data_IF_473225579227
#
_entry.id   IF_473225579227
#
_cell.length_a   1.000
_cell.length_b   1.000
_cell.length_c   1.000
_cell.angle_alpha   90.00
_cell.angle_beta   90.00
_cell.angle_gamma   90.00
#
_symmetry.space_group_name_H-M   'P 1'
#
loop_
_entity.id
_entity.type
_entity.pdbx_description
1 polymer ?
#
# COMPACT_ATOMS: atom_id res chain seq x y z
N UNK A 1 -39.26 -33.38 26.79
CA UNK A 1 -38.99 -32.88 25.50
C UNK A 1 -38.34 -31.27 25.82
N UNK A 2 -37.47 -30.83 25.93
CA UNK A 2 -36.70 -29.62 26.06
C UNK A 2 -36.14 -28.93 24.56
N UNK A 3 -37.19 -27.71 24.38
CA UNK A 3 -36.67 -26.93 23.30
C UNK A 3 -36.14 -25.79 23.43
N UNK A 4 -34.08 -26.55 22.78
CA UNK A 4 -33.66 -25.54 22.98
C UNK A 4 -34.44 -24.44 21.96
N UNK A 5 -34.09 -23.32 23.15
CA UNK A 5 -34.48 -21.94 22.10
C UNK A 5 -33.52 -21.42 22.20
N UNK A 6 -32.66 -21.68 20.43
CA UNK A 6 -31.57 -20.26 20.12
C UNK A 6 -31.96 -19.63 19.75
N UNK A 7 -31.61 -18.65 20.88
CA UNK A 7 -31.20 -17.46 21.05
C UNK A 7 -29.91 -17.12 20.01
N UNK A 8 -30.62 -16.67 18.81
CA UNK A 8 -30.18 -15.55 17.36
C UNK A 8 -28.99 -14.39 18.56
N UNK A 9 -28.01 -14.77 18.39
CA UNK A 9 -26.87 -13.96 18.32
C UNK A 9 -27.01 -12.51 17.57
N UNK A 10 -27.21 -11.68 18.54
CA UNK A 10 -27.26 -10.69 18.19
C UNK A 10 -26.31 -9.94 17.06
N UNK A 11 -26.51 -9.22 16.25
CA UNK A 11 -25.20 -8.46 14.72
C UNK A 11 -23.95 -8.20 15.77
N UNK A 12 -24.23 -7.31 16.89
CA UNK A 12 -23.30 -6.79 17.78
C UNK A 12 -22.21 -7.91 18.17
N UNK A 13 -22.66 -9.14 19.01
CA UNK A 13 -21.89 -10.07 18.95
C UNK A 13 -21.15 -10.27 17.98
N UNK A 14 -22.02 -10.91 16.78
CA UNK A 14 -21.07 -11.35 15.66
C UNK A 14 -19.88 -10.39 14.80
N UNK A 15 -20.01 -8.81 15.54
CA UNK A 15 -18.81 -8.11 15.21
C UNK A 15 -18.43 -8.20 16.45
N UNK A 16 -18.53 -8.33 17.25
CA UNK A 16 -17.04 -8.99 18.42
C UNK A 16 -16.39 -10.58 18.22
N UNK A 17 -17.05 -11.47 17.72
CA UNK A 17 -16.34 -12.78 17.61
C UNK A 17 -15.32 -12.19 16.87
N UNK A 18 -13.99 -12.85 16.84
CA UNK A 18 -12.51 -13.08 15.91
C UNK A 18 -13.22 -13.82 14.73
N UNK A 19 -13.54 -12.79 14.28
CA UNK A 19 -14.44 -12.92 12.75
C UNK A 19 -12.68 -13.63 11.56
N UNK A 20 -12.56 -14.91 11.73
CA UNK A 20 -11.39 -15.30 11.04
C UNK A 20 -11.33 -15.65 9.42
N UNK A 21 -12.55 -15.25 8.73
CA UNK A 21 -12.53 -14.73 7.64
C UNK A 21 -12.26 -13.89 7.02
N UNK A 22 -12.63 -12.67 7.76
CA UNK A 22 -12.52 -11.13 7.28
C UNK A 22 -10.95 -11.30 7.61
N UNK A 23 -10.06 -11.77 8.85
CA UNK A 23 -8.88 -11.56 8.91
C UNK A 23 -7.85 -12.35 8.02
N UNK A 24 -8.45 -13.86 7.58
CA UNK A 24 -7.97 -14.02 6.25
C UNK A 24 -8.27 -13.04 4.91
N UNK A 25 -9.46 -12.86 4.79
CA UNK A 25 -9.38 -11.87 3.43
C UNK A 25 -8.76 -10.82 3.64
N UNK A 26 -8.82 -10.08 4.86
CA UNK A 26 -7.72 -8.17 5.09
C UNK A 26 -6.53 -8.74 4.25
N UNK A 27 -6.01 -10.04 5.22
CA UNK A 27 -4.07 -10.20 4.91
C UNK A 27 -4.09 -10.46 3.08
N UNK A 28 -5.32 -11.53 2.77
CA UNK A 28 -4.87 -11.80 1.10
C UNK A 28 -5.12 -10.36 0.51
N UNK A 29 -6.22 -9.53 0.93
CA UNK A 29 -5.97 -8.08 0.03
C UNK A 29 -5.00 -7.39 0.13
N UNK A 30 -4.40 -7.24 1.40
CA UNK A 30 -3.28 -6.52 1.44
C UNK A 30 -1.93 -7.31 0.53
N UNK A 31 -2.29 -8.56 0.45
CA UNK A 31 -0.95 -8.66 -0.47
C UNK A 31 -0.86 -9.23 -1.85
N UNK A 32 -2.27 -9.45 -2.26
CA UNK A 32 -3.09 -9.12 -3.16
C UNK A 32 -4.46 -8.79 -3.75
N UNK A 33 -5.08 -7.98 -4.53
CA UNK A 33 -3.95 -7.18 -5.27
C UNK A 33 -3.05 -5.87 -4.82
N UNK A 34 -3.48 -5.37 -3.37
CA UNK A 34 -2.98 -4.09 -3.40
C UNK A 34 -1.28 -4.09 -3.04
N UNK A 35 -0.69 -5.49 -2.30
CA UNK A 35 0.77 -5.37 -2.38
C UNK A 35 1.41 -5.88 -3.53
N UNK A 36 0.68 -6.01 -4.45
CA UNK A 36 1.29 -6.50 -6.00
C UNK A 36 1.08 -4.80 -6.98
N UNK A 37 0.14 -4.77 -6.54
CA UNK A 37 0.08 -3.34 -7.32
C UNK A 37 0.96 -2.05 -6.45
N UNK A 38 1.67 -2.30 -5.30
CA UNK A 38 2.11 -1.31 -4.75
C UNK A 38 3.45 -1.45 -5.58
N UNK A 39 4.45 -2.62 -5.42
CA UNK A 39 5.25 -3.08 -6.42
C UNK A 39 5.42 -2.85 -7.60
N UNK A 40 4.26 -3.16 -8.50
CA UNK A 40 4.42 -2.71 -9.93
C UNK A 40 4.48 -1.39 -9.66
N UNK A 41 3.41 -0.33 -9.13
CA UNK A 41 3.57 1.27 -9.32
C UNK A 41 4.70 1.51 -8.69
N UNK A 42 5.42 0.95 -7.89
CA UNK A 42 7.03 1.56 -7.67
C UNK A 42 8.08 1.54 -8.56
N UNK A 43 7.96 0.34 -9.22
CA UNK A 43 8.51 -0.12 -10.21
C UNK A 43 8.63 1.02 -11.50
N UNK A 44 7.43 0.92 -11.96
CA UNK A 44 6.60 1.58 -13.26
C UNK A 44 7.28 3.01 -13.33
N UNK A 45 7.05 3.79 -11.46
CA UNK A 45 7.45 4.97 -11.61
C UNK A 45 8.77 5.00 -11.16
N UNK A 46 10.00 4.12 -11.19
CA UNK A 46 11.22 4.21 -10.92
C UNK A 46 12.02 4.26 -12.70
N UNK A 47 10.51 4.16 -13.42
CA UNK A 47 11.68 4.49 -15.06
C UNK A 47 11.56 6.10 -15.25
N UNK A 48 11.10 6.95 -14.31
CA UNK A 48 12.09 8.21 -13.96
C UNK A 48 13.12 8.35 -14.17
N UNK A 49 14.05 7.34 -13.34
CA UNK A 49 15.41 7.71 -12.74
C UNK A 49 16.54 7.00 -13.93
N UNK A 50 15.28 6.43 -15.13
CA UNK A 50 16.02 5.78 -16.13
C UNK A 50 16.34 7.17 -17.36
N UNK A 51 15.17 7.61 -17.66
CA UNK A 51 14.89 8.84 -18.83
C UNK A 51 13.56 9.28 -18.61
N UNK A 52 13.13 10.69 -18.31
CA UNK A 52 11.70 11.20 -18.17
C UNK A 52 10.72 10.49 -19.40
N UNK A 53 11.52 10.26 -21.00
CA UNK A 53 10.32 9.23 -21.70
C UNK A 53 9.86 7.86 -21.43
N UNK A 54 10.77 7.57 -20.57
CA UNK A 54 9.89 6.41 -19.97
C UNK A 54 8.86 6.09 -18.88
N UNK A 55 8.72 7.50 -17.84
CA UNK A 55 8.47 7.86 -17.12
C UNK A 55 6.53 7.91 -17.79
N UNK A 56 7.06 8.92 -18.70
CA UNK A 56 6.17 9.83 -19.48
C UNK A 56 5.37 8.35 -20.69
N UNK A 57 6.40 7.68 -21.14
CA UNK A 57 5.62 6.35 -21.79
C UNK A 57 4.09 5.66 -21.10
N UNK A 58 5.03 5.58 -19.49
CA UNK A 58 4.02 5.20 -19.26
C UNK A 58 2.50 5.81 -18.11
N UNK A 59 2.48 6.54 -18.55
CA UNK A 59 1.75 7.80 -17.84
C UNK A 59 0.86 8.25 -19.43
N UNK A 60 1.56 8.16 -20.22
CA UNK A 60 0.79 8.17 -21.83
C UNK A 60 -0.19 6.52 -22.06
N UNK A 61 0.62 5.53 -21.90
CA UNK A 61 -0.10 3.71 -22.11
C UNK A 61 -1.67 4.11 -20.85
N UNK A 62 -1.29 4.20 -19.62
CA UNK A 62 -2.81 4.21 -18.79
C UNK A 62 -3.56 5.46 -18.98
N UNK A 63 -3.86 6.51 -18.94
CA UNK A 63 -4.43 7.73 -19.89
C UNK A 63 -4.45 7.87 -21.32
N UNK A 64 -4.56 7.34 -22.11
CA UNK A 64 -4.07 7.78 -23.78
C UNK A 64 -4.33 6.49 -24.62
N UNK A 65 -3.94 5.17 -23.94
CA UNK A 65 -3.61 4.07 -24.98
C UNK A 65 -4.77 3.02 -24.40
N UNK A 66 -4.52 2.75 -23.35
CA UNK A 66 -5.64 2.43 -22.52
C UNK A 66 -6.92 2.59 -22.25
N UNK A 67 -8.24 1.60 -22.92
CA UNK A 67 -9.61 2.37 -23.13
C UNK A 67 -10.18 2.74 -21.92
N UNK A 68 -10.61 3.73 -21.82
CA UNK A 68 -11.27 4.79 -19.86
C UNK A 68 -12.24 3.42 -19.55
N UNK A 69 -13.22 2.83 -20.11
CA UNK A 69 -13.85 1.81 -18.90
C UNK A 69 -13.13 0.15 -18.69
N UNK A 70 -11.90 0.32 -19.41
CA UNK A 70 -11.23 -1.04 -19.11
C UNK A 70 -9.82 -0.18 -17.76
N UNK A 71 -9.50 0.75 -17.74
CA UNK A 71 -8.68 1.35 -16.67
C UNK A 71 -9.70 1.58 -15.37
N UNK A 72 -11.06 2.22 -15.47
CA UNK A 72 -12.35 2.41 -14.65
C UNK A 72 -12.28 1.22 -13.65
N UNK A 73 -12.43 0.23 -15.07
CA UNK A 73 -12.87 -1.26 -14.05
C UNK A 73 -11.60 -1.97 -13.57
N UNK A 74 -10.17 -1.26 -13.95
CA UNK A 74 -9.19 -2.12 -13.10
C UNK A 74 -8.64 -0.88 -11.69
N UNK A 75 -8.78 -0.09 -11.89
CA UNK A 75 -8.69 0.87 -11.11
C UNK A 75 -9.91 0.55 -9.43
N UNK A 76 -11.18 0.16 -9.91
CA UNK A 76 -12.26 -0.68 -9.27
C UNK A 76 -11.96 -1.17 -8.47
N UNK A 77 -11.80 -2.70 -8.86
CA UNK A 77 -11.59 -3.73 -9.05
C UNK A 77 -10.56 -4.25 -8.37
N UNK A 78 -9.31 -3.73 -8.51
CA UNK A 78 -8.04 -4.15 -8.00
C UNK A 78 -7.50 -3.45 -7.18
N UNK A 79 -7.88 -2.10 -7.46
CA UNK A 79 -6.86 -1.23 -6.45
C UNK A 79 -8.11 -0.14 -5.22
N UNK A 80 -9.36 0.38 -5.73
CA UNK A 80 -9.95 1.00 -5.02
C UNK A 80 -10.98 0.08 -3.54
N UNK A 81 -11.88 -0.89 -4.46
CA UNK A 81 -12.19 -1.93 -3.67
C UNK A 81 -11.41 -2.24 -2.60
N UNK A 82 -10.50 -3.30 -3.15
CA UNK A 82 -9.43 -4.34 -2.14
C UNK A 82 -8.79 -3.65 -0.88
N UNK A 83 -8.24 -1.74 -1.66
CA UNK A 83 -7.40 -1.16 -0.69
C UNK A 83 -8.55 -0.41 0.23
N UNK A 84 -10.06 -0.13 -0.33
CA UNK A 84 -11.25 0.60 1.17
C UNK A 84 -11.26 -0.68 2.32
N UNK A 85 -11.18 -1.82 1.81
CA UNK A 85 -11.89 -2.61 2.81
C UNK A 85 -10.34 -3.32 3.73
N UNK A 86 -9.60 -3.25 2.67
CA UNK A 86 -7.95 -3.26 3.51
C UNK A 86 -7.78 -2.49 4.66
N UNK A 87 -8.00 -1.25 4.33
CA UNK A 87 -8.12 0.03 5.16
C UNK A 87 -8.82 0.02 6.36
N UNK A 88 -9.90 -0.46 6.13
CA UNK A 88 -11.50 0.01 7.01
C UNK A 88 -11.40 -1.07 7.94
N UNK A 89 -11.02 -2.71 7.55
CA UNK A 89 -10.93 -3.42 8.12
C UNK A 89 -9.91 -3.33 9.28
N UNK A 90 -8.94 -3.02 8.54
CA UNK A 90 -7.14 -2.61 9.24
C UNK A 90 -7.48 -1.89 10.59
N UNK A 91 -8.45 -1.00 10.61
CA UNK A 91 -8.67 0.32 11.89
C UNK A 91 -9.35 -0.94 13.00
N UNK A 92 -10.68 -1.44 12.43
CA UNK A 92 -10.76 -2.48 12.98
C UNK A 92 -10.07 -3.37 13.87
N UNK A 93 -9.26 -4.27 13.25
CA UNK A 93 -8.34 -4.81 13.53
C UNK A 93 -7.09 -3.96 14.75
N UNK A 94 -6.66 -2.60 13.65
CA UNK A 94 -5.76 -1.77 14.82
C UNK A 94 -6.38 -1.59 16.33
N UNK A 95 -8.20 -1.27 16.50
CA UNK A 95 -8.46 -0.66 17.31
C UNK A 95 -8.72 -1.60 18.50
N UNK A 96 -8.89 -3.00 18.02
CA UNK A 96 -9.20 -4.12 19.14
C UNK A 96 -7.96 -4.44 19.30
N UNK A 97 -6.34 -4.48 18.96
CA UNK A 97 -5.41 -4.44 19.28
C UNK A 97 -4.75 -3.72 20.24
N UNK A 98 -3.96 -4.94 21.37
CA UNK A 98 -3.37 -3.89 22.59
C UNK A 98 -2.49 -4.33 22.10
N UNK A 99 -1.08 -3.28 22.26
CA UNK A 99 -0.24 -2.59 21.90
C UNK A 99 0.88 -2.57 23.31
N UNK A 100 1.52 -3.84 23.56
CA UNK A 100 2.31 -3.80 25.21
C UNK A 100 3.58 -3.55 25.29
N UNK A 101 4.61 -2.82 23.86
CA UNK A 101 5.81 -3.01 23.57
C UNK A 101 6.69 -2.18 25.00
N UNK A 102 6.00 -0.96 25.96
CA UNK A 102 6.63 -1.11 26.84
C UNK A 102 7.16 -2.06 28.31
N UNK A 103 5.90 -3.27 28.24
CA UNK A 103 5.66 -4.13 28.88
C UNK A 103 6.99 -5.51 28.60
N UNK A 104 6.88 -5.65 27.45
CA UNK A 104 7.38 -7.02 26.81
C UNK A 104 8.40 -6.68 25.09
N UNK A 105 9.28 -6.45 25.79
CA UNK A 105 10.72 -5.97 24.27
C UNK A 105 10.90 -6.92 23.46
N UNK A 106 9.57 -7.90 22.89
CA UNK A 106 10.00 -8.99 22.10
C UNK A 106 10.20 -8.52 20.54
N UNK A 107 10.78 -9.07 19.71
CA UNK A 107 11.00 -8.47 18.37
C UNK A 107 9.56 -8.40 17.31
N UNK A 108 9.05 -9.61 17.86
CA UNK A 108 7.41 -9.98 17.34
C UNK A 108 6.63 -8.86 17.88
N UNK A 109 6.41 -8.80 18.98
CA UNK A 109 5.74 -7.42 19.55
C UNK A 109 5.70 -5.80 18.92
N UNK A 110 7.26 -5.44 18.57
CA UNK A 110 8.09 -4.61 18.19
C UNK A 110 7.41 -4.79 16.75
N UNK A 111 7.18 -5.64 15.95
CA UNK A 111 6.72 -6.39 14.53
C UNK A 111 5.18 -5.79 14.58
N UNK A 112 4.48 -6.24 15.40
CA UNK A 112 3.14 -6.23 15.83
C UNK A 112 2.82 -4.36 15.87
N UNK A 113 3.39 -3.96 16.31
CA UNK A 113 3.41 -2.14 16.81
C UNK A 113 3.54 -2.06 15.27
N UNK A 114 4.65 -1.55 15.15
CA UNK A 114 5.03 -1.09 13.46
C UNK A 114 4.26 -1.77 12.54
N UNK A 115 3.78 -2.59 12.67
CA UNK A 115 2.59 -2.96 11.31
C UNK A 115 1.34 -2.35 11.50
N UNK A 116 0.91 -1.94 13.03
CA UNK A 116 -0.36 -1.06 12.91
C UNK A 116 0.43 0.66 12.78
N UNK A 117 0.93 0.81 13.31
CA UNK A 117 1.47 2.18 13.16
C UNK A 117 1.91 2.72 11.86
N UNK A 118 2.59 2.32 10.80
CA UNK A 118 2.66 1.80 9.44
C UNK A 118 1.60 1.99 9.19
N UNK A 119 0.91 1.36 9.05
CA UNK A 119 -0.62 1.31 8.12
C UNK A 119 -1.24 2.81 8.47
N UNK A 120 -1.72 2.99 9.62
CA UNK A 120 -2.08 4.44 10.57
C UNK A 120 -1.27 5.53 8.97
N UNK A 121 -0.14 5.09 9.30
CA UNK A 121 1.04 6.11 8.61
C UNK A 121 0.95 6.45 7.36
N UNK A 122 0.48 5.03 6.19
CA UNK A 122 0.33 4.98 5.19
C UNK A 122 -1.09 5.55 4.37
N UNK A 123 -2.09 5.13 5.86
CA UNK A 123 -3.44 6.11 5.38
C UNK A 123 -3.29 7.02 5.09
N UNK A 124 -2.82 8.07 6.12
CA UNK A 124 -2.59 9.61 5.73
C UNK A 124 -2.15 9.54 4.73
N UNK A 125 -0.94 9.02 4.53
CA UNK A 125 -0.20 9.47 3.39
C UNK A 125 -0.81 9.42 1.89
N UNK A 126 -1.73 8.37 1.73
CA UNK A 126 -2.76 7.67 1.19
C UNK A 126 -3.89 8.76 0.26
N UNK A 127 -4.28 9.21 1.60
CA UNK A 127 -4.83 10.24 1.53
C UNK A 127 -4.83 11.52 0.57
N UNK A 128 -3.43 12.15 0.95
CA UNK A 128 -2.64 13.48 0.22
C UNK A 128 -2.41 12.47 -1.06
N UNK A 129 -1.77 11.88 -0.97
CA UNK A 129 -0.99 11.07 -2.40
C UNK A 129 -2.18 10.81 -3.82
N UNK A 130 -3.31 10.27 -3.02
CA UNK A 130 -4.58 9.90 -4.44
C UNK A 130 -5.23 11.79 -4.74
N UNK A 131 -5.17 12.41 -3.83
CA UNK A 131 -5.46 13.58 -3.68
C UNK A 131 -4.96 14.56 -4.44
N UNK A 132 -3.26 14.99 -4.29
CA UNK A 132 -2.70 15.50 -4.98
C UNK A 132 -2.38 15.01 -6.52
N UNK A 133 -2.17 13.68 -6.73
CA UNK A 133 -2.16 13.12 -8.16
C UNK A 133 -3.49 12.87 -8.88
N UNK A 134 -3.76 11.52 -8.40
CA UNK A 134 -4.97 11.01 -9.28
C UNK A 134 -6.12 12.19 -9.08
N UNK A 135 -6.91 12.32 -8.03
CA UNK A 135 -8.15 13.11 -7.78
C UNK A 135 -8.32 14.63 -8.88
N UNK A 136 -7.07 15.35 -8.22
CA UNK A 136 -6.07 16.43 -8.87
C UNK A 136 -6.14 17.01 -10.22
N UNK A 137 -5.61 15.35 -11.12
CA UNK A 137 -5.69 15.49 -12.40
C UNK A 137 -7.10 15.09 -12.76
N UNK A 138 -7.66 14.37 -12.74
CA UNK A 138 -8.81 13.94 -13.09
C UNK A 138 -10.23 15.10 -12.84
N UNK A 139 -9.89 15.93 -12.11
CA UNK A 139 -11.09 17.02 -11.63
C UNK A 139 -10.38 18.58 -12.00
N UNK A 140 -9.35 18.53 -11.89
CA UNK A 140 -8.66 19.66 -11.75
C UNK A 140 -7.38 19.84 -13.07
N UNK A 141 -7.22 18.72 -14.04
CA UNK A 141 -6.49 18.62 -14.99
C UNK A 141 -5.10 19.01 -14.71
N UNK A 142 -4.46 18.91 -13.33
CA UNK A 142 -3.55 19.14 -13.01
C UNK A 142 -2.17 18.37 -14.07
N UNK A 143 -1.29 18.37 -14.33
CA UNK A 143 -0.25 17.75 -14.93
C UNK A 143 0.14 16.83 -14.34
N UNK A 144 0.18 15.49 -14.68
CA UNK A 144 0.86 14.61 -13.91
C UNK A 144 2.33 13.84 -14.76
N UNK A 145 2.50 14.45 -15.75
CA UNK A 145 3.76 14.16 -16.74
C UNK A 145 5.20 14.33 -16.19
N UNK A 146 6.03 13.74 -16.29
CA UNK A 146 7.51 13.56 -15.45
C UNK A 146 7.40 15.76 -15.41
N UNK A 147 7.18 16.03 -15.72
CA UNK A 147 7.05 17.77 -15.91
C UNK A 147 6.46 18.07 -15.01
N UNK A 148 5.04 17.71 -14.32
CA UNK A 148 4.31 17.92 -13.75
C UNK A 148 4.63 17.46 -12.08
N UNK A 149 4.96 16.12 -12.23
CA UNK A 149 5.52 15.74 -11.24
C UNK A 149 6.99 15.97 -10.38
N UNK A 150 7.82 16.33 -11.58
CA UNK A 150 9.03 17.34 -10.99
C UNK A 150 8.47 18.95 -10.38
N UNK A 151 7.59 19.54 -10.75
CA UNK A 151 6.97 20.85 -10.54
C UNK A 151 6.23 20.28 -9.43
N UNK A 152 5.76 18.78 -8.89
CA UNK A 152 5.11 18.72 -7.49
C UNK A 152 6.04 18.23 -5.99
N UNK A 153 7.39 17.93 -6.78
CA UNK A 153 8.15 17.85 -5.83
C UNK A 153 9.62 18.63 -5.56
N UNK A 154 8.88 19.83 -5.87
CA UNK A 154 9.58 21.43 -5.79
C UNK A 154 9.63 21.67 -4.43
N UNK A 155 8.46 21.22 -3.62
CA UNK A 155 8.21 21.30 -2.06
C UNK A 155 8.98 19.82 -0.92
N UNK A 156 10.30 20.31 -0.63
CA UNK A 156 10.95 19.94 0.30
C UNK A 156 9.93 19.12 1.16
N UNK A 157 8.27 19.53 2.33
CA UNK A 157 7.88 18.80 2.85
C UNK A 157 6.91 17.60 1.51
N UNK A 158 6.97 18.05 0.67
CA UNK A 158 6.13 16.77 -0.52
C UNK A 158 7.05 15.87 -0.33
N UNK A 159 8.32 15.64 -0.92
CA UNK A 159 9.42 14.97 -0.46
C UNK A 159 9.69 14.03 1.02
N UNK A 160 9.79 14.57 1.68
CA UNK A 160 9.75 14.38 2.93
C UNK A 160 8.43 13.36 3.50
N UNK A 161 7.36 13.98 3.10
CA UNK A 161 6.01 12.98 3.21
C UNK A 161 6.50 11.78 2.44
N UNK A 162 6.40 11.75 1.80
CA UNK A 162 6.88 10.71 0.28
C UNK A 162 7.88 9.58 0.83
N UNK A 163 8.99 10.16 1.17
CA UNK A 163 10.28 9.12 1.87
C UNK A 163 9.49 8.34 2.98
N UNK A 164 8.61 9.04 4.05
CA UNK A 164 7.99 8.47 5.14
C UNK A 164 6.75 7.44 3.86
N UNK A 165 6.31 8.12 3.28
CA UNK A 165 5.05 7.23 2.84
C UNK A 165 5.67 5.50 1.95
N UNK A 166 6.79 5.81 1.50
CA UNK A 166 6.98 4.25 0.80
C UNK A 166 8.03 4.23 1.55
N UNK A 167 8.88 4.50 2.19
CA UNK A 167 9.11 3.45 3.59
C UNK A 167 8.43 3.02 4.49
N UNK A 168 7.46 3.42 4.73
CA UNK A 168 5.98 2.75 5.43
C UNK A 168 5.45 1.78 4.88
N UNK A 169 5.28 1.99 3.42
CA UNK A 169 4.48 1.20 2.74
C UNK A 169 5.17 -0.38 2.51
N UNK A 170 6.43 0.18 2.30
CA UNK A 170 7.54 -0.93 1.71
C UNK A 170 7.22 -1.60 3.07
N UNK A 171 7.84 -1.32 4.54
CA UNK A 171 7.93 -2.16 5.38
C UNK A 171 6.41 -3.18 5.90
N UNK A 172 5.41 -1.87 5.54
CA UNK A 172 4.05 -2.87 5.99
C UNK A 172 3.65 -4.02 5.35
N UNK A 173 4.26 -3.96 3.99
CA UNK A 173 3.70 -4.66 2.66
C UNK A 173 5.05 -6.62 3.04
N UNK A 174 5.74 -6.08 3.18
CA UNK A 174 6.92 -7.28 3.62
C UNK A 174 6.86 -7.65 5.21
N UNK A 175 6.77 -6.89 6.16
CA UNK A 175 5.95 -7.57 7.65
C UNK A 175 4.69 -7.96 7.48
N UNK A 176 3.92 -7.67 6.34
CA UNK A 176 2.81 -8.32 6.44
C UNK A 176 2.94 -9.49 5.67
N UNK A 177 3.85 -9.92 4.55
CA UNK A 177 3.83 -11.20 4.11
C UNK A 177 4.31 -11.98 5.33
N UNK A 178 5.48 -11.56 6.02
CA UNK A 178 5.66 -12.61 7.43
C UNK A 178 4.80 -12.94 8.14
N UNK A 179 3.42 -11.90 8.21
CA UNK A 179 2.48 -12.56 9.34
C UNK A 179 1.50 -12.97 8.72
N UNK A 180 1.23 -13.06 7.24
CA UNK A 180 0.55 -13.59 6.51
C UNK A 180 1.30 -15.07 6.15
N UNK A 181 2.60 -15.10 6.06
CA UNK A 181 2.78 -16.58 5.78
C UNK A 181 2.75 -17.35 7.36
N UNK A 182 3.25 -16.76 8.66
CA UNK A 182 2.29 -17.63 9.58
C UNK A 182 0.83 -18.11 9.78
N UNK A 183 0.13 -16.92 10.04
CA UNK A 183 -1.42 -16.69 9.84
C UNK A 183 -1.67 -18.26 8.47
N UNK A 184 -1.25 -18.04 7.63
CA UNK A 184 -1.59 -19.41 6.64
C UNK A 184 -1.13 -20.68 6.75
N UNK A 185 -0.12 -20.66 7.64
CA UNK A 185 0.63 -22.33 7.78
C UNK A 185 1.67 -22.31 6.82
N UNK A 186 2.33 -21.34 6.08
CA UNK A 186 3.26 -21.21 5.12
C UNK A 186 4.78 -21.44 5.98
N UNK A 187 4.42 -20.60 7.25
CA UNK A 187 6.09 -20.75 8.10
C UNK A 187 5.62 -21.68 9.39
N UNK A 188 5.33 -22.90 9.66
CA UNK A 188 4.83 -23.54 10.98
C UNK A 188 6.34 -23.72 11.70
N UNK A 189 7.47 -23.34 11.19
CA UNK A 189 8.44 -23.88 12.39
C UNK A 189 8.86 -22.85 12.72
N UNK A 190 9.64 -22.40 14.19
CA UNK A 190 10.71 -21.16 14.72
C UNK A 190 11.40 -20.76 13.16
N UNK A 191 12.08 -22.09 12.77
CA UNK A 191 13.58 -22.10 11.94
C UNK A 191 12.49 -21.33 10.23
N UNK A 192 11.71 -21.96 9.74
CA UNK A 192 11.06 -21.25 8.41
C UNK A 192 10.17 -20.14 9.08
N UNK A 193 9.91 -19.37 10.12
CA UNK A 193 9.70 -17.91 10.54
C UNK A 193 10.39 -16.96 10.43
N UNK A 194 12.16 -17.30 11.34
CA UNK A 194 13.30 -16.72 10.80
C UNK A 194 13.49 -16.47 9.40
N UNK A 195 13.56 -17.46 8.79
CA UNK A 195 13.69 -17.48 7.34
C UNK A 195 13.20 -16.45 6.52
N UNK A 196 11.53 -17.27 6.69
CA UNK A 196 10.75 -15.82 5.60
C UNK A 196 10.97 -14.43 6.60
N UNK A 197 11.28 -14.26 8.30
CA UNK A 197 11.00 -12.81 8.43
C UNK A 197 12.51 -12.43 7.43
N UNK A 198 14.07 -12.95 7.67
CA UNK A 198 14.68 -12.39 6.67
C UNK A 198 14.59 -12.32 5.39
N UNK A 199 14.15 -12.94 4.62
CA UNK A 199 13.80 -12.87 3.04
C UNK A 199 12.52 -11.24 3.44
N UNK A 200 11.81 -11.43 4.01
CA UNK A 200 10.72 -9.80 4.08
C UNK A 200 11.51 -9.04 4.60
N UNK A 201 12.76 -8.91 5.45
CA UNK A 201 13.55 -7.60 5.51
C UNK A 201 14.54 -7.11 4.35
N UNK A 202 14.93 -7.93 3.93
CA UNK A 202 15.27 -8.10 2.08
C UNK A 202 14.60 -7.42 1.41
N UNK A 203 13.43 -7.76 1.06
CA UNK A 203 12.18 -7.45 0.39
C UNK A 203 12.31 -5.67 0.55
N UNK A 204 11.55 -5.56 1.68
CA UNK A 204 11.42 -4.29 2.49
C UNK A 204 12.81 -3.28 2.10
N UNK A 205 13.95 -3.67 2.18
CA UNK A 205 15.29 -2.91 2.02
C UNK A 205 15.30 -2.53 0.34
N UNK A 206 14.88 -3.38 -0.16
CA UNK A 206 14.81 -3.41 -1.72
C UNK A 206 13.99 -2.58 -2.41
N UNK A 207 12.83 -3.08 -1.64
CA UNK A 207 11.51 -2.33 -2.08
C UNK A 207 11.53 -0.58 -1.69
N UNK A 208 11.74 -0.05 -0.43
CA UNK A 208 12.30 1.09 -0.04
C UNK A 208 13.21 1.37 -1.26
N UNK A 209 14.52 0.99 -1.51
CA UNK A 209 15.25 1.62 -2.35
C UNK A 209 15.18 2.00 -3.79
N UNK A 210 14.29 0.76 -4.14
CA UNK A 210 13.02 1.06 -5.72
C UNK A 210 12.32 2.30 -5.68
N UNK A 211 11.72 2.54 -4.85
CA UNK A 211 10.94 4.12 -4.59
C UNK A 211 11.74 5.13 -4.19
N UNK A 212 12.94 4.81 -3.55
CA UNK A 212 13.64 6.45 -3.01
C UNK A 212 14.15 6.41 -4.64
N UNK A 213 14.87 5.35 -5.08
CA UNK A 213 15.15 5.94 -6.40
C UNK A 213 13.95 5.95 -7.83
N UNK A 214 12.81 5.96 -7.48
CA UNK A 214 11.89 6.60 -7.99
C UNK A 214 11.76 8.40 -8.15
N UNK A 215 11.49 8.41 -6.82
CA UNK A 215 11.44 9.70 -6.36
C UNK A 215 12.61 10.43 -6.72
N UNK A 216 13.68 9.85 -6.36
CA UNK A 216 15.25 10.85 -6.44
C UNK A 216 15.05 11.19 -8.57
N UNK A 217 14.55 10.25 -9.02
CA UNK A 217 14.46 9.92 -10.42
C UNK A 217 13.77 11.36 -10.92
N UNK A 218 13.19 12.19 -10.12
CA UNK A 218 12.55 13.42 -10.44
C UNK A 218 13.71 14.92 -10.43
N UNK A 219 14.80 14.39 -10.20
CA UNK A 219 15.88 15.59 -9.73
C UNK A 219 17.27 15.24 -10.46
N UNK A 220 17.18 14.29 -11.24
CA UNK A 220 18.01 13.56 -12.32
C UNK A 220 17.94 14.04 -13.83
N UNK A 221 17.37 14.60 -14.05
CA UNK A 221 17.01 15.10 -15.62
C UNK A 221 16.32 16.58 -15.52
N UNK A 222 16.37 17.10 -16.61
CA UNK A 222 15.16 18.01 -17.28
C UNK A 222 13.96 17.78 -17.29
N UNK A 223 13.07 18.37 -17.56
CA UNK A 223 11.89 18.17 -17.79
C UNK A 223 11.50 18.26 -19.54
N UNK A 224 11.24 17.45 -20.24
CA UNK A 224 10.75 17.56 -21.44
C UNK A 224 9.60 18.01 -22.11
N UNK A 225 9.44 18.47 -22.76
CA UNK A 225 7.50 18.97 -22.96
C UNK A 225 7.03 17.82 -22.41
N UNK A 226 5.76 18.50 -22.02
CA UNK A 226 4.74 17.82 -21.67
C UNK A 226 4.05 16.73 -22.88
N UNK A 227 3.96 15.33 -22.98
CA UNK A 227 3.12 14.53 -23.91
C UNK A 227 1.84 14.56 -24.08
N UNK A 228 1.24 14.66 -22.63
CA UNK A 228 -0.53 15.18 -22.71
C UNK A 228 -0.94 16.70 -23.28
N UNK A 229 0.16 17.53 -23.34
CA UNK A 229 -0.48 18.80 -23.60
C UNK A 229 -1.60 18.99 -24.54
N UNK A 230 -1.59 18.09 -25.99
CA UNK A 230 -2.57 18.03 -26.92
C UNK A 230 -3.35 16.81 -26.55
N UNK A 231 -3.94 16.52 -25.79
CA UNK A 231 -4.81 15.20 -25.48
C UNK A 231 -5.81 15.68 -24.16
#
# INVERSE_FOLDING_TARGET
MSVQTTTSVGWREKLKGDNYFLHKLHSLTGIFPVGYYLVQHLFLNSMAAIDPKYFNAVVYFFNVILPKPVLWAMELFFIILPLLFHSLYGFVITYHGKANIFKYRFRENLGYTLQRVSGVVIFAFLLFHVYSTTVSHKLYGKDISYAGMQAHFQNPWVVALYVIGITASSYHLFNGVWNFAIRWGLAISDRAQRNVYKFCMVGFVLLTALGITALAGFFMHEAPPNPLANH
#
